data_IF_998269112876
#
_entry.id   IF_998269112876
#
_cell.length_a   1.000
_cell.length_b   1.000
_cell.length_c   1.000
_cell.angle_alpha   90.00
_cell.angle_beta   90.00
_cell.angle_gamma   90.00
#
_symmetry.space_group_name_H-M   'P 1'
#
loop_
_entity.id
_entity.type
_entity.pdbx_description
1 polymer ?
#
# COMPACT_ATOMS: atom_id res chain seq x y z
N UNK A 1 -50.79 -13.11 27.44
CA UNK A 1 -49.76 -11.69 27.39
C UNK A 1 -50.89 -11.08 28.14
N UNK A 2 -49.45 -10.48 29.03
CA UNK A 2 -50.09 -9.26 30.09
C UNK A 2 -50.40 -7.81 28.94
N UNK A 3 -51.94 -7.48 29.06
CA UNK A 3 -52.00 -5.82 28.41
C UNK A 3 -51.77 -4.96 29.87
N UNK A 4 -51.49 -4.13 30.00
CA UNK A 4 -51.25 -2.88 30.49
C UNK A 4 -52.34 -1.62 29.72
N UNK A 5 -53.36 -1.38 30.86
CA UNK A 5 -54.36 -0.45 30.34
C UNK A 5 -53.83 0.71 31.18
N UNK A 6 -53.63 1.51 30.67
CA UNK A 6 -52.62 2.90 31.03
C UNK A 6 -53.95 4.10 30.24
N UNK A 7 -54.19 5.09 31.67
CA UNK A 7 -55.27 6.37 31.94
C UNK A 7 -54.26 7.11 31.41
N UNK A 8 -53.89 8.02 30.56
CA UNK A 8 -53.64 9.24 30.33
C UNK A 8 -54.15 10.24 32.19
N UNK A 9 -53.49 10.68 32.50
CA UNK A 9 -53.38 11.60 34.15
C UNK A 9 -54.44 12.99 33.27
N UNK A 10 -55.33 13.59 34.05
CA UNK A 10 -56.06 14.70 33.87
C UNK A 10 -55.52 15.61 33.21
N UNK A 11 -55.55 16.41 32.15
CA UNK A 11 -54.54 17.55 31.12
C UNK A 11 -53.77 18.66 32.44
N UNK A 12 -54.48 18.94 33.52
CA UNK A 12 -53.78 19.52 34.37
C UNK A 12 -52.70 18.97 35.30
N UNK A 13 -52.61 17.45 35.49
CA UNK A 13 -51.59 16.59 35.67
C UNK A 13 -50.18 16.27 35.29
N UNK A 14 -50.46 15.89 33.78
CA UNK A 14 -49.66 15.82 33.25
C UNK A 14 -50.28 15.59 31.38
N UNK A 15 -49.60 16.56 30.60
CA UNK A 15 -49.87 15.92 29.16
C UNK A 15 -49.96 14.64 28.68
N UNK A 16 -50.95 14.18 27.87
CA UNK A 16 -51.06 12.62 27.24
C UNK A 16 -49.84 12.57 26.12
N UNK A 17 -48.93 13.66 25.84
CA UNK A 17 -48.07 13.50 25.34
C UNK A 17 -46.82 12.61 25.87
N UNK A 18 -46.64 13.45 27.17
CA UNK A 18 -45.27 13.17 28.32
C UNK A 18 -45.61 11.66 28.65
N UNK A 19 -47.01 11.13 28.90
CA UNK A 19 -47.16 9.92 28.89
C UNK A 19 -47.21 8.78 28.24
N UNK A 20 -47.42 9.27 27.03
CA UNK A 20 -47.20 8.68 25.97
C UNK A 20 -45.41 7.92 25.75
N UNK A 21 -44.68 9.27 26.08
CA UNK A 21 -43.34 9.51 25.46
C UNK A 21 -42.34 8.05 26.19
N UNK A 22 -42.98 7.81 27.61
CA UNK A 22 -42.37 7.44 28.52
C UNK A 22 -42.73 5.74 28.51
N UNK A 23 -44.20 5.53 27.93
CA UNK A 23 -44.09 4.20 27.33
C UNK A 23 -43.53 3.80 25.82
N UNK A 24 -43.94 4.29 24.82
CA UNK A 24 -43.66 4.32 23.72
C UNK A 24 -42.01 3.35 23.01
N UNK A 25 -41.18 3.41 24.53
CA UNK A 25 -39.85 2.68 24.24
C UNK A 25 -39.76 1.29 24.38
N UNK A 26 -40.86 0.86 25.06
CA UNK A 26 -40.76 -0.06 26.03
C UNK A 26 -41.72 -1.09 25.93
N UNK A 27 -43.11 -0.65 24.94
CA UNK A 27 -44.05 -1.06 25.02
C UNK A 27 -44.66 -0.92 23.11
N UNK A 28 -46.07 -1.78 22.66
CA UNK A 28 -46.06 -1.49 21.19
C UNK A 28 -47.69 -1.00 21.74
N UNK A 29 -48.01 0.45 21.86
CA UNK A 29 -48.70 0.95 22.27
C UNK A 29 -50.00 1.03 21.55
N UNK A 30 -51.64 0.90 21.58
CA UNK A 30 -52.14 1.07 21.22
C UNK A 30 -53.26 2.28 21.71
N UNK A 31 -52.86 3.26 20.74
CA UNK A 31 -53.71 4.35 20.96
C UNK A 31 -55.36 4.82 21.31
N UNK A 32 -56.12 5.11 22.09
CA UNK A 32 -57.63 5.45 22.19
C UNK A 32 -57.53 6.33 22.86
N UNK A 33 -58.62 7.64 21.87
CA UNK A 33 -58.71 8.93 22.44
C UNK A 33 -60.40 9.11 22.69
N UNK A 34 -60.59 9.66 23.78
CA UNK A 34 -62.13 9.04 24.03
C UNK A 34 -62.62 10.89 23.65
N UNK A 35 -63.95 10.66 23.06
CA UNK A 35 -64.58 12.67 23.28
C UNK A 35 -66.02 12.11 23.67
N UNK A 36 -66.07 13.29 24.57
CA UNK A 36 -67.98 13.36 25.13
C UNK A 36 -68.73 14.57 23.79
N UNK A 37 -67.55 15.50 23.32
CA UNK A 37 -68.81 16.65 22.81
C UNK A 37 -68.71 16.30 21.14
N UNK A 38 -69.23 16.81 20.48
CA UNK A 38 -70.11 16.47 19.50
C UNK A 38 -68.67 17.18 18.21
N UNK A 39 -67.75 17.44 18.95
CA UNK A 39 -66.93 18.59 18.24
C UNK A 39 -65.39 18.37 19.06
N UNK A 40 -64.15 18.61 18.73
CA UNK A 40 -62.56 18.42 19.32
C UNK A 40 -62.63 19.89 19.76
N UNK A 41 -62.72 20.12 21.46
CA UNK A 41 -62.29 21.64 21.64
C UNK A 41 -61.15 21.91 21.42
N UNK A 42 -60.68 22.96 21.04
CA UNK A 42 -59.04 23.95 20.93
C UNK A 42 -57.88 22.93 21.26
N UNK A 43 -58.50 22.62 23.01
CA UNK A 43 -57.18 21.96 23.84
C UNK A 43 -57.17 20.23 23.45
N UNK A 44 -57.88 19.69 22.95
CA UNK A 44 -57.88 18.41 22.25
C UNK A 44 -57.39 18.79 20.91
N UNK A 45 -57.58 19.41 20.26
CA UNK A 45 -56.76 20.12 18.75
C UNK A 45 -55.45 19.56 19.14
N UNK A 46 -55.13 20.69 20.30
CA UNK A 46 -53.64 21.37 20.26
C UNK A 46 -52.89 19.65 20.92
N UNK A 47 -53.51 18.90 21.58
CA UNK A 47 -52.96 18.16 22.48
C UNK A 47 -52.56 16.55 21.36
N UNK A 48 -53.83 16.39 20.12
CA UNK A 48 -53.42 15.52 18.73
C UNK A 48 -52.44 16.11 17.96
N UNK A 49 -52.55 17.38 17.91
CA UNK A 49 -51.51 18.12 16.98
C UNK A 49 -49.78 18.11 17.60
N UNK A 50 -49.55 17.56 18.99
CA UNK A 50 -48.64 17.59 19.50
C UNK A 50 -48.20 16.05 19.23
N UNK A 51 -49.33 14.94 19.85
CA UNK A 51 -48.86 13.85 19.68
C UNK A 51 -48.77 13.12 17.99
N UNK A 52 -49.01 14.10 17.29
CA UNK A 52 -49.04 13.58 15.89
C UNK A 52 -47.55 13.78 15.45
N UNK A 53 -47.22 14.85 15.62
CA UNK A 53 -45.86 15.89 15.35
C UNK A 53 -44.54 14.50 16.19
N UNK A 54 -44.82 13.84 17.39
CA UNK A 54 -43.50 13.17 17.66
C UNK A 54 -43.69 11.55 17.90
N UNK A 55 -45.11 11.37 17.53
CA UNK A 55 -45.26 10.21 17.55
C UNK A 55 -45.90 9.15 15.92
N UNK A 56 -46.35 9.95 15.60
CA UNK A 56 -47.06 9.70 13.76
C UNK A 56 -47.99 8.54 14.34
N UNK A 57 -48.61 7.89 15.36
CA UNK A 57 -49.05 6.82 15.89
C UNK A 57 -50.42 6.70 15.50
N UNK A 58 -51.35 5.54 14.69
CA UNK A 58 -52.55 5.93 14.61
C UNK A 58 -53.63 5.22 15.65
N UNK A 59 -54.30 6.37 16.23
CA UNK A 59 -55.05 6.65 16.82
C UNK A 59 -56.76 5.73 16.68
N UNK A 60 -57.09 5.18 17.79
CA UNK A 60 -58.78 4.92 18.16
C UNK A 60 -59.22 6.17 18.30
N UNK A 61 -60.21 6.95 17.58
CA UNK A 61 -61.06 7.51 18.17
C UNK A 61 -62.58 7.33 18.88
N UNK A 62 -62.72 7.15 19.63
CA UNK A 62 -64.55 7.18 19.93
C UNK A 62 -65.19 8.28 20.70
N UNK A 63 -66.65 8.32 20.23
CA UNK A 63 -67.40 9.20 20.51
C UNK A 63 -68.11 8.71 22.00
N UNK A 64 -67.95 9.56 23.27
CA UNK A 64 -68.71 8.96 24.08
C UNK A 64 -70.05 9.40 23.89
N UNK A 65 -71.12 8.12 23.63
CA UNK A 65 -72.85 8.82 23.94
C UNK A 65 -73.25 9.41 25.36
N UNK A 66 -74.24 10.71 25.06
CA UNK A 66 -74.79 11.41 26.18
C UNK A 66 -75.52 10.45 26.56
N UNK A 67 -76.06 10.06 28.22
CA UNK A 67 -76.76 9.27 28.86
C UNK A 67 -77.98 9.72 28.79
N UNK A 68 -78.00 11.29 28.33
CA UNK A 68 -79.70 11.54 28.11
C UNK A 68 -80.32 12.03 26.82
N UNK A 69 -79.99 11.05 25.75
CA UNK A 69 -80.48 11.00 24.39
C UNK A 69 -80.89 10.29 24.02
N UNK A 70 -81.40 8.84 24.60
CA UNK A 70 -81.77 7.44 24.27
C UNK A 70 -83.11 7.17 24.09
N UNK A 71 -83.94 8.50 24.06
CA UNK A 71 -85.68 8.74 23.69
C UNK A 71 -85.95 8.87 22.40
N UNK A 72 -85.65 9.57 21.55
CA UNK A 72 -85.95 10.24 20.25
C UNK A 72 -84.58 10.57 19.31
N UNK A 73 -84.13 9.42 18.63
CA UNK A 73 -83.63 9.85 17.21
C UNK A 73 -83.97 8.70 16.17
N UNK A 74 -85.32 8.48 15.40
CA UNK A 74 -85.52 7.73 14.73
C UNK A 74 -84.90 8.12 13.39
N UNK A 75 -83.96 6.96 12.67
CA UNK A 75 -83.43 7.01 11.35
C UNK A 75 -83.52 8.67 10.44
N UNK A 76 -82.94 9.26 9.62
CA UNK A 76 -82.47 9.01 8.37
C UNK A 76 -81.04 10.10 8.50
N UNK A 77 -79.84 10.04 8.17
CA UNK A 77 -79.48 10.55 6.92
C UNK A 77 -77.90 10.06 6.66
N UNK A 78 -77.48 9.58 6.13
CA UNK A 78 -75.75 8.82 6.10
C UNK A 78 -74.91 8.95 4.91
N UNK A 79 -74.99 10.27 4.63
CA UNK A 79 -74.30 11.21 3.83
C UNK A 79 -73.76 12.23 4.50
N UNK A 80 -73.67 12.78 5.78
CA UNK A 80 -72.92 14.43 5.68
C UNK A 80 -71.97 13.76 6.57
N UNK A 81 -70.57 13.83 6.91
CA UNK A 81 -69.72 13.31 7.56
C UNK A 81 -69.90 14.47 8.76
N UNK A 82 -70.04 13.33 9.94
CA UNK A 82 -69.63 14.13 11.26
C UNK A 82 -69.02 15.45 11.37
N UNK A 83 -69.20 16.59 12.14
CA UNK A 83 -68.01 17.86 12.16
C UNK A 83 -67.15 17.05 12.70
N UNK A 84 -66.72 16.37 13.71
CA UNK A 84 -66.07 15.87 14.33
C UNK A 84 -64.77 14.76 13.19
N UNK A 85 -65.84 13.71 12.24
CA UNK A 85 -64.68 13.33 11.12
C UNK A 85 -63.90 14.47 10.42
N UNK A 86 -64.78 15.77 9.98
CA UNK A 86 -64.02 16.98 9.57
C UNK A 86 -63.02 17.15 10.24
N UNK A 87 -63.14 17.70 11.37
CA UNK A 87 -61.79 17.97 12.01
C UNK A 87 -60.91 17.07 12.02
N UNK A 88 -61.12 15.68 12.43
CA UNK A 88 -60.08 14.92 12.64
C UNK A 88 -59.37 14.44 10.82
N UNK A 89 -60.42 14.56 9.92
CA UNK A 89 -59.50 15.02 8.69
C UNK A 89 -58.47 16.29 8.39
N UNK A 90 -58.94 17.24 8.97
CA UNK A 90 -58.25 18.35 8.70
C UNK A 90 -57.03 18.76 9.59
N UNK A 91 -56.95 17.34 10.62
CA UNK A 91 -55.82 17.10 11.54
C UNK A 91 -55.04 16.25 10.91
N UNK A 92 -55.53 15.83 9.73
CA UNK A 92 -54.96 14.52 9.01
C UNK A 92 -54.80 13.50 9.79
N UNK A 93 -55.87 13.10 10.68
CA UNK A 93 -55.78 11.46 11.01
C UNK A 93 -56.44 10.51 10.56
N UNK A 94 -57.41 11.03 9.78
CA UNK A 94 -58.31 10.32 9.19
C UNK A 94 -57.99 10.08 7.50
N UNK A 95 -58.48 9.40 6.30
CA UNK A 95 -57.51 9.89 5.07
C UNK A 95 -58.88 8.95 4.17
N UNK A 96 -58.82 9.65 3.07
CA UNK A 96 -59.97 8.72 2.09
C UNK A 96 -59.21 7.65 1.58
N UNK A 97 -58.14 7.57 1.88
CA UNK A 97 -56.92 6.03 1.27
C UNK A 97 -57.13 4.70 1.85
N UNK A 98 -57.04 3.60 1.34
CA UNK A 98 -57.36 2.75 1.92
C UNK A 98 -55.83 1.94 2.13
N UNK A 99 -54.73 2.78 2.28
CA UNK A 99 -53.64 2.09 2.13
C UNK A 99 -52.85 2.39 3.83
N UNK A 100 -52.41 1.75 4.70
CA UNK A 100 -51.61 1.48 5.39
C UNK A 100 -52.61 1.81 6.94
N UNK A 101 -52.39 1.23 8.38
CA UNK A 101 -52.83 1.54 9.54
C UNK A 101 -53.33 2.70 10.00
N UNK A 102 -54.85 3.22 9.84
CA UNK A 102 -54.44 4.70 9.78
C UNK A 102 -55.83 4.71 10.86
N UNK A 103 -55.32 5.91 11.73
CA UNK A 103 -56.57 5.90 12.66
C UNK A 103 -57.91 5.77 12.11
N UNK A 104 -58.85 5.56 13.01
CA UNK A 104 -60.56 5.00 12.98
C UNK A 104 -61.19 6.02 14.02
N UNK A 105 -62.23 6.32 13.55
CA UNK A 105 -62.86 7.62 14.56
C UNK A 105 -64.40 6.12 14.02
N UNK A 106 -64.94 5.93 15.40
CA UNK A 106 -66.16 5.25 15.89
C UNK A 106 -67.25 5.95 16.70
N UNK A 107 -68.28 6.53 16.57
CA UNK A 107 -69.36 6.98 17.14
C UNK A 107 -70.20 6.70 17.25
N UNK A 108 -70.60 5.04 17.41
CA UNK A 108 -71.53 4.38 17.96
C UNK A 108 -71.17 3.00 18.71
N UNK A 109 -71.38 3.20 19.86
CA UNK A 109 -71.20 2.21 20.97
C UNK A 109 -71.55 1.17 20.45
N UNK A 110 -71.62 0.22 19.80
CA UNK A 110 -72.29 -0.60 19.01
C UNK A 110 -71.36 -1.19 18.19
N UNK A 111 -70.36 -0.06 17.91
CA UNK A 111 -69.30 -0.38 17.24
C UNK A 111 -67.85 -0.44 17.51
N UNK A 112 -67.58 -0.27 19.28
CA UNK A 112 -66.62 -0.37 19.88
C UNK A 112 -66.04 -1.52 19.89
N UNK A 113 -66.45 -2.65 19.12
CA UNK A 113 -65.99 -4.00 18.95
C UNK A 113 -64.90 -3.69 17.75
N UNK A 114 -64.89 -2.52 17.04
CA UNK A 114 -63.96 -2.42 16.06
C UNK A 114 -62.71 -2.02 16.99
N UNK A 115 -62.07 -1.83 18.01
CA UNK A 115 -61.37 -1.79 18.56
C UNK A 115 -60.26 -2.92 18.71
N UNK A 116 -61.24 -3.96 19.04
CA UNK A 116 -60.28 -5.55 18.69
C UNK A 116 -59.68 -5.58 17.49
N UNK A 117 -60.65 -5.15 16.02
CA UNK A 117 -59.71 -5.21 14.81
C UNK A 117 -58.80 -4.11 14.54
N UNK A 118 -58.61 -3.22 15.12
CA UNK A 118 -57.70 -1.70 15.00
C UNK A 118 -56.99 -2.25 15.73
N UNK A 119 -56.70 -2.48 16.99
CA UNK A 119 -55.95 -3.48 17.66
C UNK A 119 -54.81 -4.34 17.22
N UNK A 120 -55.71 -5.59 15.97
CA UNK A 120 -55.19 -6.45 15.32
C UNK A 120 -54.47 -5.48 14.40
N UNK A 121 -54.81 -4.83 14.03
CA UNK A 121 -54.35 -3.77 12.20
C UNK A 121 -52.91 -3.30 12.70
N UNK A 122 -53.04 -2.64 13.69
CA UNK A 122 -51.87 -1.65 14.11
C UNK A 122 -50.57 -2.18 14.44
N UNK A 123 -51.13 -3.66 15.54
CA UNK A 123 -49.87 -4.24 15.96
C UNK A 123 -49.13 -5.47 14.58
N UNK A 124 -50.29 -5.87 13.69
CA UNK A 124 -49.39 -5.94 12.39
C UNK A 124 -48.74 -5.74 11.40
N UNK A 125 -49.03 -4.28 11.67
CA UNK A 125 -48.61 -3.22 11.02
C UNK A 125 -47.26 -3.54 11.45
N UNK A 126 -46.75 -3.10 12.91
CA UNK A 126 -45.73 -2.74 13.10
C UNK A 126 -45.19 -3.84 13.15
N UNK A 127 -45.63 -5.19 13.27
CA UNK A 127 -44.88 -6.89 13.01
C UNK A 127 -44.04 -6.59 11.60
N UNK A 128 -45.28 -6.72 10.34
CA UNK A 128 -44.34 -6.36 9.37
C UNK A 128 -43.46 -5.46 9.18
N UNK A 129 -43.15 -3.75 9.78
CA UNK A 129 -42.80 -3.00 9.51
C UNK A 129 -41.25 -3.59 9.69
N UNK A 130 -41.25 -4.43 11.27
CA UNK A 130 -40.14 -4.86 12.04
C UNK A 130 -39.11 -5.65 10.93
N UNK A 131 -40.25 -6.62 10.34
CA UNK A 131 -39.83 -7.97 9.77
C UNK A 131 -39.29 -7.46 8.21
N UNK A 132 -39.83 -6.44 7.69
CA UNK A 132 -39.31 -5.85 6.84
C UNK A 132 -37.84 -5.17 6.87
N UNK A 133 -37.82 -4.43 7.91
CA UNK A 133 -36.21 -4.12 8.18
C UNK A 133 -35.56 -5.10 8.11
N UNK A 134 -35.79 -5.67 9.01
CA UNK A 134 -34.51 -7.03 9.62
C UNK A 134 -34.55 -7.40 7.91
N UNK A 135 -35.14 -8.19 7.46
CA UNK A 135 -35.51 -8.77 5.93
C UNK A 135 -34.29 -7.64 5.10
N UNK A 136 -34.23 -6.50 5.08
CA UNK A 136 -33.20 -5.48 4.20
C UNK A 136 -31.82 -6.09 4.98
N UNK A 137 -31.77 -5.36 6.41
CA UNK A 137 -30.57 -5.54 6.54
C UNK A 137 -29.82 -7.19 6.63
N UNK A 138 -30.75 -7.94 6.60
CA UNK A 138 -30.29 -9.56 6.88
C UNK A 138 -29.64 -9.35 5.25
N UNK A 139 -30.86 -9.59 4.39
CA UNK A 139 -30.54 -9.02 2.50
C UNK A 139 -28.90 -8.66 2.07
N UNK A 140 -28.64 -7.12 3.07
CA UNK A 140 -27.11 -6.35 3.00
C UNK A 140 -26.50 -7.22 3.15
N UNK A 141 -25.93 -7.83 4.49
CA UNK A 141 -25.30 -8.60 4.92
C UNK A 141 -24.96 -9.99 4.11
N UNK A 142 -25.83 -10.84 3.62
CA UNK A 142 -25.59 -11.88 2.73
C UNK A 142 -24.94 -10.99 1.70
N UNK A 143 -25.59 -9.87 0.74
CA UNK A 143 -24.40 -9.27 -0.21
C UNK A 143 -23.04 -8.83 -0.25
N UNK A 144 -23.14 -8.25 1.39
CA UNK A 144 -21.84 -8.03 2.12
C UNK A 144 -20.95 -9.55 1.42
N UNK A 145 -21.39 -10.34 2.27
CA UNK A 145 -20.33 -11.91 2.61
C UNK A 145 -20.34 -12.43 0.88
N UNK A 146 -21.10 -12.40 0.25
CA UNK A 146 -21.04 -12.80 -1.20
C UNK A 146 -20.07 -11.96 -2.22
N UNK A 147 -20.30 -10.66 -2.04
CA UNK A 147 -18.69 -9.99 -2.45
C UNK A 147 -17.47 -10.03 -1.81
N UNK A 148 -17.80 -10.50 -0.89
CA UNK A 148 -16.69 -10.86 -0.15
C UNK A 148 -15.21 -12.34 -0.18
N UNK A 149 -16.50 -13.04 -0.93
CA UNK A 149 -16.07 -14.06 -1.19
C UNK A 149 -16.00 -14.75 -2.29
N UNK A 150 -16.39 -13.83 -3.56
CA UNK A 150 -15.90 -13.68 -4.26
C UNK A 150 -14.55 -12.44 -4.86
N UNK A 151 -14.52 -11.87 -3.81
CA UNK A 151 -13.47 -10.99 -4.30
C UNK A 151 -12.30 -12.27 -3.27
N UNK A 152 -12.16 -13.04 -2.29
CA UNK A 152 -11.53 -13.59 -1.60
C UNK A 152 -11.52 -15.00 -2.99
N UNK A 153 -11.77 -15.05 -3.61
CA UNK A 153 -11.48 -16.58 -4.56
C UNK A 153 -10.95 -15.58 -5.79
N UNK A 154 -11.07 -14.64 -6.05
CA UNK A 154 -10.31 -13.86 -7.48
C UNK A 154 -9.26 -13.54 -6.79
N UNK A 155 -8.50 -12.89 -5.60
CA UNK A 155 -7.43 -13.18 -5.12
C UNK A 155 -6.56 -14.24 -5.22
N UNK A 156 -7.28 -15.52 -4.44
CA UNK A 156 -7.04 -16.53 -4.53
C UNK A 156 -6.19 -17.46 -5.93
N UNK A 157 -6.80 -16.80 -7.30
CA UNK A 157 -6.87 -16.97 -8.36
C UNK A 157 -5.41 -16.36 -8.84
N UNK A 158 -5.29 -14.97 -8.83
CA UNK A 158 -4.87 -13.96 -9.19
C UNK A 158 -3.62 -13.68 -8.91
N UNK A 159 -3.57 -13.05 -7.49
CA UNK A 159 -2.41 -13.28 -6.89
C UNK A 159 -1.03 -14.20 -7.05
N UNK A 160 -1.49 -15.27 -7.24
CA UNK A 160 -0.45 -16.74 -7.55
C UNK A 160 0.43 -16.17 -9.12
N UNK A 161 -0.77 -16.14 -9.62
CA UNK A 161 -0.45 -15.67 -11.03
C UNK A 161 0.89 -14.42 -11.44
N UNK A 162 0.09 -13.28 -10.35
CA UNK A 162 0.87 -12.26 -10.35
C UNK A 162 2.15 -12.26 -9.88
N UNK A 163 2.63 -13.42 -8.40
CA UNK A 163 3.48 -13.21 -7.95
C UNK A 163 4.52 -14.01 -8.44
N UNK A 164 3.93 -14.76 -9.35
CA UNK A 164 4.89 -15.95 -10.86
C UNK A 164 5.12 -15.14 -11.93
N UNK A 165 4.44 -14.05 -12.18
CA UNK A 165 4.81 -13.10 -13.10
C UNK A 165 6.15 -11.84 -12.86
N UNK A 166 5.99 -11.49 -11.61
CA UNK A 166 7.19 -10.29 -10.80
C UNK A 166 7.99 -11.29 -10.37
N UNK A 167 8.54 -12.28 -10.23
CA UNK A 167 9.22 -13.42 -10.24
C UNK A 167 9.86 -13.53 -11.47
N UNK A 168 9.09 -13.74 -12.67
CA UNK A 168 9.90 -13.98 -13.83
C UNK A 168 10.55 -12.80 -14.45
N UNK A 169 9.93 -11.78 -14.35
CA UNK A 169 10.65 -10.33 -14.68
C UNK A 169 11.81 -9.65 -13.81
N UNK A 170 11.58 -10.31 -13.04
CA UNK A 170 13.11 -10.11 -11.73
C UNK A 170 13.87 -10.97 -11.99
N UNK A 171 13.53 -12.26 -12.56
CA UNK A 171 14.85 -12.93 -12.74
C UNK A 171 15.66 -12.37 -14.47
N UNK A 172 14.59 -12.40 -15.46
CA UNK A 172 14.91 -12.22 -16.33
C UNK A 172 15.80 -10.52 -16.48
N UNK A 173 15.42 -9.56 -15.55
CA UNK A 173 16.41 -8.87 -15.52
C UNK A 173 17.47 -8.99 -14.60
N UNK A 174 17.97 -9.64 -13.80
CA UNK A 174 19.00 -9.97 -12.80
C UNK A 174 19.97 -10.82 -13.87
N UNK A 175 19.50 -12.00 -14.28
CA UNK A 175 20.39 -12.32 -15.52
C UNK A 175 20.65 -11.60 -16.52
N UNK A 176 19.78 -10.22 -17.43
CA UNK A 176 20.17 -9.32 -18.00
C UNK A 176 21.53 -8.13 -17.37
N UNK A 177 21.58 -7.68 -16.16
CA UNK A 177 22.29 -6.84 -15.53
C UNK A 177 23.73 -8.30 -15.14
N UNK A 178 23.43 -9.13 -14.51
CA UNK A 178 24.87 -9.93 -14.58
C UNK A 178 25.20 -10.43 -15.82
N UNK A 179 24.53 -10.66 -16.94
CA UNK A 179 25.33 -10.82 -18.75
C UNK A 179 26.27 -9.37 -18.37
N UNK A 180 25.57 -7.62 -18.37
CA UNK A 180 26.25 -6.67 -18.64
C UNK A 180 27.44 -6.62 -18.06
N UNK A 181 27.13 -6.91 -16.20
CA UNK A 181 28.81 -6.80 -15.73
C UNK A 181 29.63 -8.18 -16.30
N UNK A 182 29.23 -8.88 -16.70
CA UNK A 182 30.31 -10.05 -16.76
C UNK A 182 30.59 -9.75 -18.23
N UNK A 183 30.25 -9.08 -19.27
CA UNK A 183 30.66 -8.47 -20.53
C UNK A 183 31.69 -7.69 -20.02
N UNK A 184 31.13 -6.21 -19.35
CA UNK A 184 31.94 -5.30 -18.86
C UNK A 184 33.08 -5.27 -18.23
N UNK A 185 33.07 -7.02 -17.49
CA UNK A 185 34.54 -7.32 -16.37
C UNK A 185 35.66 -8.09 -17.53
N UNK A 186 35.33 -8.15 -18.60
CA UNK A 186 36.03 -8.71 -19.70
C UNK A 186 36.87 -7.37 -20.63
N UNK A 187 35.75 -6.29 -20.84
CA UNK A 187 36.10 -5.39 -21.99
C UNK A 187 36.86 -4.94 -20.93
N UNK A 188 36.97 -4.22 -19.70
CA UNK A 188 37.95 -3.68 -18.49
C UNK A 188 39.09 -4.42 -18.72
N UNK A 189 39.09 -5.75 -18.78
CA UNK A 189 40.40 -6.83 -18.42
C UNK A 189 41.24 -6.23 -19.79
N UNK A 190 40.61 -6.00 -20.98
CA UNK A 190 41.14 -6.20 -22.30
C UNK A 190 41.96 -4.46 -22.32
N UNK A 191 41.57 -3.62 -21.76
CA UNK A 191 41.48 -1.97 -21.78
C UNK A 191 42.56 -2.15 -21.09
N UNK A 192 42.68 -2.76 -20.15
CA UNK A 192 44.03 -3.41 -18.80
C UNK A 192 45.06 -3.90 -19.19
N UNK A 193 45.04 -4.78 -20.25
CA UNK A 193 46.06 -5.42 -21.13
C UNK A 193 46.66 -4.64 -21.63
N UNK A 194 45.90 -3.82 -22.99
CA UNK A 194 46.07 -3.06 -23.85
C UNK A 194 46.94 -1.81 -23.33
N UNK A 195 46.50 -0.98 -22.37
CA UNK A 195 47.48 0.16 -21.84
C UNK A 195 48.14 -0.38 -21.23
N UNK A 196 48.41 -1.33 -20.41
CA UNK A 196 49.69 -2.14 -20.00
C UNK A 196 50.90 -2.35 -21.29
N UNK A 197 49.81 -2.97 -22.20
CA UNK A 197 51.05 -3.11 -23.73
C UNK A 197 51.46 -1.31 -24.45
N UNK A 198 50.72 -0.64 -24.21
CA UNK A 198 50.86 0.84 -24.52
C UNK A 198 52.38 1.32 -24.04
N UNK A 199 51.96 1.23 -22.75
CA UNK A 199 52.97 2.42 -21.64
C UNK A 199 54.23 1.26 -20.80
N UNK A 200 54.09 0.04 -21.45
CA UNK A 200 55.39 -0.86 -21.41
C UNK A 200 56.66 -0.50 -21.49
N UNK A 201 57.06 0.09 -22.84
CA UNK A 201 58.24 0.62 -23.42
C UNK A 201 58.38 2.06 -22.41
N UNK A 202 57.58 2.78 -22.54
CA UNK A 202 57.50 4.04 -21.57
C UNK A 202 58.10 3.91 -19.84
N UNK A 203 57.58 2.85 -19.56
CA UNK A 203 57.64 2.20 -18.37
C UNK A 203 59.00 1.62 -17.56
N UNK A 204 59.32 0.94 -18.51
CA UNK A 204 60.79 0.52 -18.84
C UNK A 204 61.82 1.29 -18.70
N UNK A 205 61.08 2.47 -19.33
CA UNK A 205 62.75 3.50 -20.04
C UNK A 205 62.52 4.54 -18.18
N UNK A 206 61.58 4.85 -17.84
CA UNK A 206 60.85 5.86 -16.93
C UNK A 206 61.80 4.94 -15.45
N UNK A 207 61.56 3.40 -15.57
CA UNK A 207 62.68 2.79 -14.30
C UNK A 207 64.15 2.85 -14.88
N UNK A 208 64.61 2.87 -16.18
CA UNK A 208 66.13 2.84 -15.93
C UNK A 208 66.72 3.98 -15.93
N UNK A 209 65.97 4.84 -15.83
CA UNK A 209 66.42 7.04 -15.63
C UNK A 209 66.13 6.96 -14.74
N UNK A 210 65.58 5.90 -13.57
CA UNK A 210 64.80 6.31 -12.29
C UNK A 210 66.43 6.70 -10.88
N UNK A 211 66.15 7.98 -10.33
CA UNK A 211 66.82 8.03 -9.52
C UNK A 211 66.66 7.53 -8.15
N UNK A 212 67.13 7.00 -7.40
CA UNK A 212 66.68 6.33 -5.78
C UNK A 212 66.88 7.66 -5.12
N UNK A 213 65.84 7.37 -4.46
CA UNK A 213 65.44 8.94 -3.41
C UNK A 213 66.11 7.73 -1.90
N UNK A 214 67.39 8.63 -0.87
CA UNK A 214 68.00 7.82 0.09
C UNK A 214 68.99 6.35 -0.09
N UNK A 215 69.78 6.41 -1.12
CA UNK A 215 70.40 5.12 -1.57
C UNK A 215 71.59 6.17 -2.09
N UNK A 216 72.94 5.64 -1.54
CA UNK A 216 74.23 6.45 -2.44
C UNK A 216 74.48 4.72 -2.80
N UNK A 217 74.48 5.22 -4.22
CA UNK A 217 74.67 4.19 -5.10
C UNK A 217 76.41 4.49 -5.17
N UNK A 218 77.36 3.19 -4.79
CA UNK A 218 78.60 3.31 -5.05
C UNK A 218 79.30 3.11 -6.50
N UNK A 219 80.20 4.44 -6.77
CA UNK A 219 80.24 4.31 -8.66
C UNK A 219 81.53 3.12 -8.86
N UNK A 220 81.64 2.76 -7.63
CA UNK A 220 83.48 1.86 -7.87
C UNK A 220 82.84 -0.04 -7.66
N UNK A 221 81.60 -0.24 -8.35
CA UNK A 221 81.46 -1.62 -8.35
C UNK A 221 81.18 -2.31 -6.97
N UNK A 222 81.12 -2.05 -5.98
CA UNK A 222 81.18 -2.70 -4.66
C UNK A 222 79.51 -3.05 -4.49
N UNK A 223 79.54 -4.14 -3.88
CA UNK A 223 78.50 -4.80 -3.78
C UNK A 223 77.55 -3.95 -2.99
N UNK A 224 76.06 -3.62 -3.16
CA UNK A 224 75.42 -3.05 -2.43
C UNK A 224 74.40 -4.11 -1.37
N UNK A 225 74.19 -3.28 -0.29
CA UNK A 225 73.32 -3.84 0.59
C UNK A 225 72.39 -4.21 0.61
N UNK A 226 71.65 -5.72 0.60
CA UNK A 226 70.86 -6.30 0.41
C UNK A 226 69.01 -5.52 1.00
N UNK A 227 69.41 -4.42 1.90
CA UNK A 227 68.36 -3.73 2.35
C UNK A 227 68.11 -2.23 1.24
N UNK A 228 69.61 -1.94 0.85
CA UNK A 228 69.20 -0.68 -0.17
C UNK A 228 68.52 -1.75 -1.46
N UNK A 229 69.27 -2.78 -1.84
CA UNK A 229 68.67 -3.46 -3.43
C UNK A 229 67.02 -3.67 -3.09
N UNK A 230 66.69 -4.00 -1.93
CA UNK A 230 65.15 -4.16 -1.49
C UNK A 230 64.57 -2.79 -1.45
N UNK A 231 65.13 -1.67 -1.17
CA UNK A 231 64.24 -0.38 -1.15
C UNK A 231 64.64 0.16 -2.50
N UNK A 232 65.36 -0.15 -3.31
CA UNK A 232 65.44 0.33 -5.00
C UNK A 232 64.35 -0.15 -5.33
N UNK A 233 63.75 -2.25 -5.05
CA UNK A 233 62.82 -2.26 -5.95
C UNK A 233 61.64 -1.62 -5.50
N UNK A 234 61.34 -1.71 -4.46
CA UNK A 234 60.11 -0.98 -4.13
C UNK A 234 59.66 0.44 -4.49
N UNK A 235 60.79 1.67 -4.51
CA UNK A 235 60.68 2.36 -5.21
C UNK A 235 60.56 2.09 -6.63
N UNK A 236 61.08 1.10 -7.41
CA UNK A 236 60.93 1.19 -9.15
C UNK A 236 59.36 0.52 -9.16
N UNK A 237 58.73 -0.05 -7.95
CA UNK A 237 57.30 -0.91 -7.83
C UNK A 237 56.39 0.09 -7.51
N UNK A 238 56.98 1.16 -6.67
CA UNK A 238 55.81 1.99 -6.45
C UNK A 238 55.36 2.95 -7.88
N UNK A 239 56.71 3.55 -8.33
CA UNK A 239 56.87 4.52 -9.46
C UNK A 239 55.47 3.48 -10.54
N UNK A 240 56.08 2.02 -11.08
CA UNK A 240 55.21 1.43 -12.08
C UNK A 240 53.80 1.36 -11.62
N UNK A 241 53.51 1.60 -9.70
CA UNK A 241 52.05 0.91 -9.61
C UNK A 241 51.26 2.42 -9.80
N UNK A 242 52.32 3.67 -9.33
CA UNK A 242 51.44 5.11 -9.48
C UNK A 242 50.90 5.43 -11.43
N UNK A 243 52.27 5.19 -11.85
CA UNK A 243 51.98 5.57 -13.21
C UNK A 243 50.72 4.98 -14.30
N UNK A 244 50.62 3.33 -13.66
CA UNK A 244 49.72 2.60 -14.31
C UNK A 244 48.26 2.57 -13.59
N UNK A 245 48.43 3.08 -12.06
CA UNK A 245 46.95 3.66 -11.46
C UNK A 245 46.50 4.31 -12.59
N UNK A 246 47.34 5.98 -12.49
CA UNK A 246 46.73 7.00 -12.83
C UNK A 246 46.01 6.69 -14.56
N UNK A 247 46.89 5.79 -15.52
CA UNK A 247 46.30 5.38 -16.78
C UNK A 247 45.16 4.72 -17.09
N UNK A 248 45.36 3.66 -16.25
CA UNK A 248 44.10 2.91 -15.88
C UNK A 248 43.06 3.09 -15.21
N UNK A 249 43.34 4.32 -14.04
CA UNK A 249 41.80 4.75 -13.58
C UNK A 249 41.04 5.65 -14.47
N UNK A 250 42.02 6.34 -15.32
CA UNK A 250 41.40 7.33 -16.16
C UNK A 250 40.42 7.10 -17.41
N UNK A 251 41.03 5.63 -17.78
CA UNK A 251 40.38 5.05 -18.87
C UNK A 251 39.08 4.22 -18.11
N UNK A 252 39.42 3.96 -17.20
CA UNK A 252 38.29 2.81 -16.49
C UNK A 252 36.85 3.70 -15.98
N UNK A 253 37.44 5.28 -15.04
CA UNK A 253 35.95 5.68 -14.71
C UNK A 253 34.97 6.11 -15.93
N UNK A 254 35.30 6.51 -17.24
CA UNK A 254 33.95 6.12 -18.26
C UNK A 254 33.42 4.63 -18.36
N UNK A 255 34.72 4.12 -18.28
CA UNK A 255 33.84 2.08 -18.20
C UNK A 255 33.01 2.26 -17.44
N UNK A 256 33.18 2.77 -15.86
CA UNK A 256 32.28 2.39 -14.84
C UNK A 256 30.97 3.24 -14.75
N UNK A 257 31.43 4.59 -15.51
CA UNK A 257 30.21 5.29 -15.97
C UNK A 257 28.89 4.76 -16.59
N UNK A 258 29.54 3.97 -18.00
CA UNK A 258 29.06 3.66 -18.91
C UNK A 258 28.35 2.02 -18.41
N UNK A 259 28.98 1.84 -17.27
CA UNK A 259 28.13 0.49 -16.44
C UNK A 259 27.05 1.37 -15.80
N UNK A 260 27.45 1.86 -15.39
CA UNK A 260 26.45 2.54 -14.17
C UNK A 260 25.11 2.86 -15.03
N UNK A 261 25.20 3.72 -15.71
CA UNK A 261 24.44 4.50 -16.91
C UNK A 261 23.48 3.37 -17.49
N UNK A 262 23.83 2.42 -18.17
CA UNK A 262 23.44 0.76 -18.84
C UNK A 262 22.57 0.37 -17.66
N UNK A 263 23.12 0.17 -16.38
CA UNK A 263 22.54 -0.68 -15.20
C UNK A 263 21.15 0.10 -14.77
N UNK A 264 21.59 1.53 -14.86
CA UNK A 264 20.63 2.38 -13.93
C UNK A 264 18.83 2.32 -15.65
N UNK A 265 19.49 2.85 -16.94
CA UNK A 265 18.47 2.64 -17.92
C UNK A 265 18.03 1.57 -18.05
N UNK A 266 18.74 0.23 -18.12
CA UNK A 266 17.70 -0.70 -17.96
C UNK A 266 16.59 -1.27 -16.43
N UNK A 267 17.05 -0.78 -15.59
CA UNK A 267 16.49 -1.00 -14.28
C UNK A 267 15.39 -0.11 -14.64
N UNK A 268 15.15 1.23 -14.93
CA UNK A 268 14.04 2.54 -15.15
C UNK A 268 12.91 1.96 -16.21
N UNK A 269 13.53 1.31 -17.51
CA UNK A 269 12.55 0.72 -18.29
C UNK A 269 12.00 -0.48 -17.74
N UNK A 270 12.66 -1.23 -17.07
CA UNK A 270 12.00 -2.59 -16.30
C UNK A 270 10.87 -1.98 -15.53
N UNK A 271 11.10 -1.30 -14.66
CA UNK A 271 10.41 -0.57 -13.91
C UNK A 271 9.44 0.19 -14.18
N UNK A 272 9.35 1.13 -14.97
CA UNK A 272 8.42 1.54 -15.97
C UNK A 272 7.50 0.55 -16.42
N UNK A 273 8.00 -0.56 -17.53
CA UNK A 273 7.21 -1.99 -17.75
C UNK A 273 6.49 -2.10 -16.87
N UNK A 274 6.97 -3.06 -16.28
CA UNK A 274 6.30 -3.22 -14.54
C UNK A 274 5.14 -2.63 -14.29
N UNK A 275 5.26 -1.72 -14.23
CA UNK A 275 4.20 -0.53 -13.83
C UNK A 275 3.53 -0.22 -15.05
N UNK A 276 3.68 -0.37 -15.89
CA UNK A 276 2.35 -0.06 -16.80
C UNK A 276 2.16 -1.27 -17.48
N UNK A 277 2.45 -2.31 -17.35
CA UNK A 277 1.62 -3.57 -17.65
C UNK A 277 0.86 -3.68 -16.89
N UNK A 278 0.57 -3.32 -15.42
CA UNK A 278 0.01 -3.64 -14.39
C UNK A 278 -1.16 -3.02 -14.69
N UNK A 279 -1.56 -1.74 -15.19
CA UNK A 279 -3.04 -1.13 -15.28
C UNK A 279 -3.58 -1.90 -15.98
N UNK A 280 -2.96 -2.25 -17.34
CA UNK A 280 -3.79 -2.50 -18.35
C UNK A 280 -3.84 -3.86 -18.22
N UNK A 281 -3.80 -4.81 -16.97
CA UNK A 281 -4.41 -6.14 -16.96
C UNK A 281 -5.32 -6.36 -15.84
N UNK A 282 -5.85 -5.06 -15.32
CA UNK A 282 -6.52 -4.99 -13.77
C UNK A 282 -7.64 -4.18 -14.40
N UNK A 283 -8.17 -3.63 -15.60
CA UNK A 283 -9.20 -2.86 -15.76
C UNK A 283 -10.20 -3.86 -16.36
N UNK A 284 -10.94 -3.76 -16.62
CA UNK A 284 -12.45 -3.26 -16.55
C UNK A 284 -13.35 -2.83 -15.33
N UNK A 285 -13.66 -1.81 -15.15
CA UNK A 285 -15.26 -1.31 -14.60
C UNK A 285 -15.78 -1.73 -13.35
N UNK A 286 -15.61 -1.22 -12.10
CA UNK A 286 -16.34 -0.17 -11.73
C UNK A 286 -15.70 0.24 -10.16
N UNK A 287 -16.02 2.04 -9.88
CA UNK A 287 -15.26 2.14 -8.60
C UNK A 287 -15.54 1.24 -7.58
N UNK A 288 -14.80 1.16 -6.28
CA UNK A 288 -14.75 1.40 -5.14
C UNK A 288 -12.97 0.64 -4.91
N UNK A 289 -12.56 1.95 -4.50
CA UNK A 289 -10.91 1.99 -3.69
C UNK A 289 -10.08 0.78 -4.65
N UNK A 290 -8.85 1.63 -5.13
CA UNK A 290 -7.44 0.94 -5.57
C UNK A 290 -7.01 0.20 -4.22
N UNK A 291 -7.19 -1.67 -4.17
CA UNK A 291 -6.35 -2.31 -3.21
C UNK A 291 -5.09 -1.62 -3.78
N UNK A 292 -4.07 -1.13 -2.84
CA UNK A 292 -2.65 -1.29 -2.78
C UNK A 292 -1.93 -2.29 -3.06
N UNK A 293 -1.76 -3.23 -4.04
CA UNK A 293 -1.56 -4.48 -3.98
C UNK A 293 0.31 -4.65 -3.38
N UNK A 294 0.78 -5.24 -2.78
CA UNK A 294 1.79 -5.08 -1.92
C UNK A 294 2.97 -5.15 -2.66
N UNK A 295 2.52 -6.40 -3.27
CA UNK A 295 3.43 -7.23 -4.12
C UNK A 295 3.92 -6.44 -4.82
N UNK A 296 3.76 -5.23 -5.46
CA UNK A 296 4.34 -4.80 -6.90
C UNK A 296 4.96 -3.39 -6.38
N UNK A 297 4.09 -3.32 -5.25
CA UNK A 297 4.73 -1.85 -4.38
C UNK A 297 6.25 -2.70 -4.07
N UNK A 298 6.05 -4.10 -3.23
CA UNK A 298 7.71 -3.99 -3.07
C UNK A 298 8.80 -4.87 -4.20
N UNK A 299 8.43 -5.29 -5.36
CA UNK A 299 9.06 -5.44 -6.46
C UNK A 299 10.29 -4.12 -6.93
N UNK A 300 9.01 -3.07 -7.37
CA UNK A 300 9.34 -1.69 -7.42
C UNK A 300 10.19 -0.96 -6.30
N UNK A 301 9.97 -1.26 -5.07
CA UNK A 301 11.05 -0.46 -4.13
C UNK A 301 11.87 -1.29 -4.04
N UNK A 302 12.17 -2.31 -4.44
CA UNK A 302 13.72 -3.06 -4.03
C UNK A 302 14.28 -2.46 -5.10
N UNK A 303 13.91 -2.38 -6.34
CA UNK A 303 14.55 -2.04 -7.81
C UNK A 303 14.74 -0.59 -7.47
N UNK A 304 13.74 0.32 -6.98
CA UNK A 304 14.09 1.82 -6.91
C UNK A 304 15.45 1.78 -5.51
N UNK A 305 15.31 0.84 -4.68
CA UNK A 305 16.95 0.92 -3.60
C UNK A 305 18.21 0.61 -4.67
N UNK A 306 18.02 -0.37 -5.50
CA UNK A 306 18.81 -0.34 -6.42
C UNK A 306 19.27 1.04 -7.38
N UNK A 307 18.61 1.42 -7.31
CA UNK A 307 18.51 2.45 -8.09
C UNK A 307 19.13 3.95 -7.51
N UNK A 308 18.60 3.72 -6.36
CA UNK A 308 19.14 5.02 -5.06
C UNK A 308 20.43 4.83 -4.78
N UNK A 309 20.87 3.52 -4.62
CA UNK A 309 22.23 2.90 -4.30
C UNK A 309 23.47 2.97 -5.48
N UNK A 310 22.79 3.05 -6.73
CA UNK A 310 23.52 3.28 -7.94
C UNK A 310 23.93 5.14 -7.82
N UNK A 311 22.61 6.17 -7.96
CA UNK A 311 23.19 7.45 -7.70
C UNK A 311 23.38 8.32 -6.78
N UNK A 312 23.38 7.68 -5.27
CA UNK A 312 23.68 8.67 -3.81
C UNK A 312 24.97 7.71 -3.46
N UNK A 313 25.89 6.82 -4.14
CA UNK A 313 27.36 6.87 -3.55
C UNK A 313 28.30 7.76 -4.21
N UNK A 314 28.56 8.66 -3.29
CA UNK A 314 30.11 9.70 -3.48
C UNK A 314 30.90 8.36 -4.22
N UNK A 315 31.74 8.22 -5.21
CA UNK A 315 32.86 7.64 -5.42
C UNK A 315 33.79 7.21 -4.45
N UNK A 316 33.37 5.73 -3.90
CA UNK A 316 34.27 5.39 -2.58
C UNK A 316 35.64 4.86 -3.67
N UNK A 317 35.05 4.39 -4.92
CA UNK A 317 35.73 3.51 -5.70
C UNK A 317 37.25 4.34 -6.47
N UNK A 318 36.83 5.94 -6.42
CA UNK A 318 38.19 6.68 -6.65
C UNK A 318 38.82 7.26 -5.14
N UNK A 319 38.88 6.58 -4.13
CA UNK A 319 39.24 7.32 -2.94
C UNK A 319 40.78 6.62 -3.93
N UNK A 320 41.73 7.69 -3.40
CA UNK A 320 42.91 7.52 -3.70
C UNK A 320 43.58 6.87 -3.04
N UNK A 321 43.07 6.44 -1.45
CA UNK A 321 43.13 5.01 -0.63
C UNK A 321 42.79 3.72 -0.71
N UNK A 322 41.85 3.76 -1.85
CA UNK A 322 41.76 2.01 -2.09
C UNK A 322 42.12 1.32 -2.95
N UNK A 323 42.28 2.62 -4.20
CA UNK A 323 43.31 2.03 -5.90
C UNK A 323 44.15 1.30 -5.24
N UNK A 324 45.26 1.61 -4.69
CA UNK A 324 46.51 1.50 -3.54
C UNK A 324 46.67 0.26 -3.38
N UNK A 325 45.47 -0.30 -2.56
CA UNK A 325 45.51 -1.43 -1.78
C UNK A 325 44.97 -2.81 -2.73
N UNK A 326 44.41 -2.74 -3.63
CA UNK A 326 43.90 -4.17 -4.98
C UNK A 326 45.02 -4.35 -5.47
N UNK A 327 46.24 -2.86 -6.30
CA UNK A 327 47.26 -3.04 -6.54
C UNK A 327 48.46 -3.90 -5.61
N UNK A 328 48.79 -3.26 -4.14
CA UNK A 328 49.57 -3.61 -3.44
C UNK A 328 49.73 -4.86 -2.77
N UNK A 329 48.83 -5.52 -2.81
CA UNK A 329 48.45 -7.15 -2.35
C UNK A 329 49.03 -8.26 -3.29
N UNK A 330 49.00 -7.69 -4.69
CA UNK A 330 49.30 -8.58 -5.86
C UNK A 330 51.00 -8.78 -5.98
N UNK A 331 51.45 -7.81 -5.78
CA UNK A 331 53.43 -7.97 -5.85
C UNK A 331 54.05 -8.94 -4.45
N UNK A 332 53.08 -8.99 -3.76
CA UNK A 332 54.36 -9.75 -2.36
C UNK A 332 54.87 -10.92 -2.65
N UNK A 333 54.67 -11.66 -3.96
CA UNK A 333 55.07 -12.57 -4.02
C UNK A 333 56.37 -13.10 -5.46
N UNK A 334 57.77 -12.06 -5.27
CA UNK A 334 58.51 -12.60 -6.43
C UNK A 334 60.07 -12.71 -5.49
N UNK A 335 60.52 -13.78 -5.46
CA UNK A 335 61.45 -14.33 -5.39
C UNK A 335 63.15 -13.63 -6.14
N UNK A 336 63.71 -12.39 -5.41
CA UNK A 336 64.66 -12.33 -6.60
C UNK A 336 66.06 -12.11 -6.23
N UNK A 337 66.93 -12.48 -7.42
CA UNK A 337 68.08 -12.65 -7.36
C UNK A 337 68.57 -11.39 -7.01
N UNK A 338 70.14 -11.25 -6.17
CA UNK A 338 70.87 -10.16 -5.86
C UNK A 338 72.16 -9.70 -7.08
N UNK A 339 72.15 -8.62 -8.04
CA UNK A 339 73.07 -8.34 -8.31
C UNK A 339 74.06 -7.48 -7.96
N UNK A 340 74.72 -8.07 -8.92
CA UNK A 340 76.48 -7.17 -8.20
C UNK A 340 76.54 -5.69 -8.13
N UNK A 341 75.70 -5.14 -9.22
CA UNK A 341 75.45 -3.87 -9.45
C UNK A 341 74.10 -3.29 -9.77
N UNK A 342 74.11 -1.85 -8.95
CA UNK A 342 72.46 -1.41 -9.84
C UNK A 342 72.28 -0.67 -11.05
N UNK A 343 72.48 -1.72 -11.94
CA UNK A 343 72.61 -1.14 -13.79
C UNK A 343 71.21 -0.79 -14.18
N UNK A 344 71.06 0.30 -15.54
CA UNK A 344 70.00 0.55 -15.73
C UNK A 344 69.36 -1.03 -16.30
N UNK A 345 69.82 -1.67 -16.70
CA UNK A 345 69.57 -3.60 -17.57
C UNK A 345 68.94 -3.92 -16.06
N UNK A 346 69.46 -3.55 -15.17
CA UNK A 346 68.66 -4.59 -13.85
C UNK A 346 67.30 -3.70 -13.73
N UNK A 347 67.45 -2.91 -13.33
CA UNK A 347 66.32 -1.79 -13.66
C UNK A 347 65.05 -1.91 -14.17
N UNK A 348 65.76 -2.02 -15.41
CA UNK A 348 64.55 -2.50 -16.95
C UNK A 348 64.23 -3.64 -16.46
N UNK A 349 64.98 -5.10 -15.91
CA UNK A 349 64.47 -6.09 -15.64
C UNK A 349 63.72 -6.32 -14.53
N UNK A 350 63.84 -5.58 -13.38
CA UNK A 350 62.67 -5.77 -12.17
C UNK A 350 61.10 -4.68 -12.60
N UNK A 351 61.58 -3.89 -13.97
CA UNK A 351 60.15 -3.12 -13.51
C UNK A 351 59.34 -4.21 -15.08
N UNK A 352 60.26 -5.01 -15.74
CA UNK A 352 59.46 -6.04 -16.52
C UNK A 352 58.50 -7.25 -16.23
N UNK A 353 59.55 -7.75 -14.63
CA UNK A 353 58.96 -8.47 -14.13
C UNK A 353 57.64 -8.29 -12.73
N UNK A 354 57.83 -6.30 -12.62
CA UNK A 354 56.71 -6.16 -11.85
C UNK A 354 55.55 -6.12 -12.83
N UNK A 355 55.93 -5.54 -14.09
CA UNK A 355 54.20 -5.10 -15.01
C UNK A 355 54.13 -7.25 -15.37
N UNK A 356 54.77 -8.28 -15.57
CA UNK A 356 54.37 -9.02 -16.31
C UNK A 356 53.92 -10.26 -14.62
N UNK A 357 54.02 -9.46 -13.71
CA UNK A 357 53.12 -9.81 -12.06
C UNK A 357 52.07 -9.68 -11.75
N UNK A 358 51.60 -8.42 -12.35
CA UNK A 358 50.37 -7.46 -12.40
C UNK A 358 49.31 -8.31 -12.91
N UNK A 359 48.49 -8.91 -12.43
CA UNK A 359 47.03 -9.71 -13.09
C UNK A 359 46.28 -8.68 -13.72
N UNK A 360 45.37 -8.21 -14.80
CA UNK A 360 44.60 -7.80 -15.23
C UNK A 360 43.25 -8.44 -15.24
N UNK A 361 43.21 -9.36 -15.11
CA UNK A 361 42.17 -10.40 -14.45
C UNK A 361 41.64 -10.56 -12.98
N UNK A 362 42.81 -10.10 -12.28
CA UNK A 362 42.52 -9.73 -10.43
C UNK A 362 42.21 -8.23 -10.39
N UNK A 363 42.45 -7.74 -11.54
CA UNK A 363 41.75 -6.36 -11.12
C UNK A 363 40.44 -5.97 -11.45
N UNK A 364 40.50 -6.65 -13.04
CA UNK A 364 39.05 -6.31 -13.46
C UNK A 364 38.05 -7.24 -12.61
N UNK A 365 38.46 -8.10 -12.67
CA UNK A 365 36.78 -9.16 -11.07
C UNK A 365 36.92 -8.33 -9.76
N UNK A 366 38.01 -7.82 -9.08
CA UNK A 366 38.05 -6.77 -8.14
C UNK A 366 36.93 -6.12 -8.68
N UNK A 367 36.99 -5.09 -9.35
CA UNK A 367 35.89 -4.41 -9.83
C UNK A 367 34.47 -5.12 -9.76
N UNK A 368 34.62 -5.41 -10.91
CA UNK A 368 33.19 -6.22 -10.95
C UNK A 368 32.50 -6.76 -10.01
N UNK A 369 33.07 -7.99 -9.03
CA UNK A 369 32.72 -8.53 -7.94
C UNK A 369 32.01 -7.43 -7.09
N UNK A 370 32.05 -6.12 -6.88
CA UNK A 370 31.33 -5.50 -6.13
C UNK A 370 29.82 -5.25 -6.38
N UNK A 371 30.14 -4.93 -7.66
CA UNK A 371 28.53 -4.84 -8.35
C UNK A 371 27.90 -6.27 -7.98
N UNK A 372 28.75 -7.39 -8.91
CA UNK A 372 27.62 -8.73 -8.36
C UNK A 372 27.44 -9.07 -6.98
N UNK A 373 28.18 -9.16 -6.38
CA UNK A 373 28.18 -9.13 -4.93
C UNK A 373 26.77 -8.28 -4.62
N UNK A 374 26.60 -6.93 -4.49
CA UNK A 374 25.33 -6.13 -4.46
C UNK A 374 24.34 -6.82 -5.48
N UNK A 375 24.36 -7.53 -6.68
CA UNK A 375 22.92 -7.46 -7.16
C UNK A 375 22.55 -8.70 -6.65
N UNK A 376 23.35 -9.96 -6.16
CA UNK A 376 22.95 -10.39 -5.88
C UNK A 376 22.24 -11.18 -4.53
N UNK A 377 22.67 -10.37 -3.82
CA UNK A 377 21.92 -9.40 -2.34
C UNK A 377 20.95 -8.60 -2.35
N UNK A 378 20.56 -7.86 -3.67
CA UNK A 378 18.96 -7.64 -3.98
C UNK A 378 18.27 -8.84 -4.41
N UNK A 379 18.78 -9.62 -5.30
CA UNK A 379 18.34 -10.49 -5.74
C UNK A 379 17.65 -11.50 -4.70
N UNK A 380 18.12 -11.94 -3.75
CA UNK A 380 18.19 -12.36 -3.02
C UNK A 380 17.11 -11.97 -1.74
N UNK A 381 17.17 -10.60 -1.47
CA UNK A 381 16.18 -9.91 -0.89
C UNK A 381 14.98 -10.36 -1.43
N UNK A 382 14.95 -9.66 -2.59
CA UNK A 382 13.65 -10.00 -3.41
C UNK A 382 12.88 -11.22 -3.38
N UNK A 383 13.56 -12.13 -3.37
CA UNK A 383 13.25 -13.52 -3.22
C UNK A 383 12.76 -14.05 -1.78
N UNK A 384 13.39 -13.33 -0.81
CA UNK A 384 13.04 -13.83 0.86
C UNK A 384 11.32 -12.72 0.85
N UNK A 385 11.35 -11.72 0.18
CA UNK A 385 10.40 -10.70 0.16
C UNK A 385 9.25 -11.55 -0.56
N UNK A 386 9.32 -11.77 -1.34
CA UNK A 386 8.03 -12.93 -2.12
C UNK A 386 7.60 -13.93 -1.66
N UNK A 387 8.66 -14.62 -1.13
CA UNK A 387 7.81 -15.75 0.53
C UNK A 387 7.62 -15.04 1.71
N UNK A 388 7.52 -14.20 1.96
CA UNK A 388 6.77 -13.50 2.67
C UNK A 388 5.18 -13.00 2.64
N UNK A 389 5.19 -12.93 1.39
CA UNK A 389 3.92 -12.31 0.98
C UNK A 389 3.19 -13.79 0.42
N UNK A 390 3.46 -14.85 0.55
CA UNK A 390 2.86 -15.78 -0.06
C UNK A 390 2.07 -16.82 1.80
N UNK A 391 2.41 -16.47 3.10
CA UNK A 391 1.77 -16.51 4.01
C UNK A 391 1.19 -15.79 4.89
#
# INVERSE_FOLDING_TARGET
QEVDIVVAPCRGFQPAEATLAELVNQVLPVVTFAISEAQLSPSDQAELREIKEKFSLPIFFFRVPEPSSELISTKKLDKEKSPLHCQLLDLEYLSCSPCSTQSMLVEQLEKLRLLSTFSRQVLQGHLVQAASSLNELHCRCLNIFINQAFDMQRDLQITPKRLEYTRRKENELFESLMGIANRKQEEMKDMIVETLGNMKEELLEDAANMEFRDIIIPENGEPVSSKDIKCCIKQIQELIISRLNQAVANKLISSVDYLRESFVGTLERCLKSLEESWEVSVHPARGLEKPKDVSVHITSNYLKQVLGWLWDVPHPWLCPGLAPCAFAQIIQRISWVSPPAISSEWKRKVAQDAIESLSASKLAKSICSQFRTRLNSSHEAFAASLRQVRL
#
